data_IF_540246071053
#
_entry.id   IF_540246071053
#
_cell.length_a   1.000
_cell.length_b   1.000
_cell.length_c   1.000
_cell.angle_alpha   90.00
_cell.angle_beta   90.00
_cell.angle_gamma   90.00
#
_symmetry.space_group_name_H-M   'P 1'
#
loop_
_entity.id
_entity.type
_entity.pdbx_description
1 polymer ?
#
# COMPACT_ATOMS: atom_id res chain seq x y z
N UNK A 1 -45.24 2.68 -36.63
CA UNK A 1 -43.80 3.47 -36.33
C UNK A 1 -43.73 4.53 -34.90
N UNK A 2 -44.70 5.24 -34.50
CA UNK A 2 -44.66 6.10 -33.68
C UNK A 2 -44.94 5.66 -32.22
N UNK A 3 -45.01 4.55 -32.02
CA UNK A 3 -45.18 3.76 -31.18
C UNK A 3 -43.64 2.71 -30.90
N UNK A 4 -43.27 2.36 -31.74
CA UNK A 4 -42.18 1.35 -31.32
C UNK A 4 -40.66 2.43 -31.27
N UNK A 5 -40.94 3.84 -31.54
CA UNK A 5 -39.98 4.79 -31.21
C UNK A 5 -40.34 5.16 -29.82
N UNK A 6 -41.39 5.14 -29.01
CA UNK A 6 -41.55 5.62 -27.80
C UNK A 6 -40.85 4.57 -27.13
N UNK A 7 -41.02 3.02 -27.31
CA UNK A 7 -39.85 1.90 -26.54
C UNK A 7 -38.71 1.76 -26.62
N UNK A 8 -38.24 2.44 -27.81
CA UNK A 8 -36.93 2.59 -28.29
C UNK A 8 -36.40 3.97 -26.87
N UNK A 9 -36.85 4.74 -26.96
CA UNK A 9 -36.55 5.67 -26.24
C UNK A 9 -36.44 5.48 -24.63
N UNK A 10 -37.63 5.01 -24.00
CA UNK A 10 -37.36 4.26 -22.68
C UNK A 10 -36.41 3.45 -22.40
N UNK A 11 -36.27 2.49 -23.36
CA UNK A 11 -34.83 1.03 -22.73
C UNK A 11 -33.87 2.11 -23.51
N UNK A 12 -33.52 3.55 -23.86
CA UNK A 12 -32.03 3.72 -24.00
C UNK A 12 -32.06 4.57 -22.94
N UNK A 13 -33.45 5.24 -21.85
CA UNK A 13 -32.94 5.63 -20.95
C UNK A 13 -32.79 5.08 -19.33
N UNK A 14 -33.07 3.75 -19.75
CA UNK A 14 -32.89 2.51 -18.64
C UNK A 14 -31.04 2.38 -18.54
N UNK A 15 -30.66 2.49 -19.45
CA UNK A 15 -29.34 1.92 -19.86
C UNK A 15 -28.44 3.18 -19.45
N UNK A 16 -28.55 4.01 -18.84
CA UNK A 16 -28.12 5.68 -18.12
C UNK A 16 -27.78 5.83 -16.88
N UNK A 17 -28.67 4.93 -16.19
CA UNK A 17 -29.01 4.99 -14.56
C UNK A 17 -28.68 4.38 -13.86
N UNK A 18 -27.62 2.93 -14.79
CA UNK A 18 -26.87 1.81 -14.33
C UNK A 18 -24.81 2.29 -14.27
N UNK A 19 -24.25 3.83 -14.51
CA UNK A 19 -23.44 4.32 -14.33
C UNK A 19 -23.23 5.39 -12.96
N UNK A 20 -23.21 4.40 -11.80
CA UNK A 20 -22.93 4.84 -10.93
C UNK A 20 -21.82 4.74 -10.50
N UNK A 21 -20.71 4.81 -11.28
CA UNK A 21 -19.50 4.39 -10.89
C UNK A 21 -18.15 4.99 -11.35
N UNK A 22 -19.04 6.63 -12.07
CA UNK A 22 -18.23 7.68 -11.92
C UNK A 22 -18.96 8.93 -11.86
N UNK A 23 -19.12 9.54 -10.70
CA UNK A 23 -18.91 10.97 -10.18
C UNK A 23 -17.73 10.87 -9.41
N UNK A 24 -16.66 11.92 -10.03
CA UNK A 24 -15.63 12.70 -9.38
C UNK A 24 -15.84 13.55 -8.53
N UNK A 25 -16.54 13.61 -7.73
CA UNK A 25 -17.16 14.55 -6.76
C UNK A 25 -18.08 14.19 -5.69
N UNK A 26 -17.59 14.28 -4.53
CA UNK A 26 -18.17 13.76 -2.90
C UNK A 26 -18.13 12.28 -2.76
N UNK A 27 -16.47 11.83 -2.52
CA UNK A 27 -16.24 11.58 -1.27
C UNK A 27 -15.75 12.57 -0.53
N UNK A 28 -16.16 12.55 0.96
CA UNK A 28 -15.23 13.14 1.87
C UNK A 28 -14.02 13.74 1.57
N UNK A 29 -13.49 15.32 1.73
CA UNK A 29 -12.09 15.71 1.92
C UNK A 29 -11.11 14.55 2.57
N UNK A 30 -11.17 13.43 2.50
CA UNK A 30 -10.12 12.49 2.45
C UNK A 30 -8.77 12.92 2.79
N UNK A 31 -7.78 13.54 3.44
CA UNK A 31 -7.00 14.12 3.71
C UNK A 31 -5.93 13.45 2.75
N UNK A 32 -4.96 14.53 2.10
CA UNK A 32 -3.83 13.66 0.99
C UNK A 32 -3.42 12.88 1.09
N UNK A 33 -3.29 12.54 1.76
CA UNK A 33 -1.96 11.02 2.75
C UNK A 33 -2.82 9.88 2.78
N UNK A 34 -3.70 9.74 2.87
CA UNK A 34 -4.94 8.83 3.42
C UNK A 34 -5.32 8.23 2.14
N UNK A 35 -5.44 9.64 0.72
CA UNK A 35 -5.91 9.04 -0.21
C UNK A 35 -4.57 8.49 -1.17
N UNK A 36 -3.69 8.48 -0.93
CA UNK A 36 -2.27 8.18 -1.88
C UNK A 36 -2.39 6.97 -1.23
N UNK A 37 -2.44 6.75 0.24
CA UNK A 37 -2.36 5.40 0.81
C UNK A 37 -3.05 4.75 0.32
N UNK A 38 -4.34 4.47 0.46
CA UNK A 38 -5.15 3.91 -0.43
C UNK A 38 -5.27 3.35 -1.57
N UNK A 39 -4.65 4.83 -2.37
CA UNK A 39 -4.20 4.14 -4.22
C UNK A 39 -3.06 3.43 -4.00
N UNK A 40 -2.53 3.16 -3.09
CA UNK A 40 -1.00 2.61 -3.03
C UNK A 40 -1.72 1.27 -2.63
N UNK A 41 -2.55 0.94 -1.54
CA UNK A 41 -2.98 -0.27 -0.55
C UNK A 41 -4.35 -0.67 -1.70
N UNK A 42 -4.76 -0.26 -2.69
CA UNK A 42 -5.28 -1.16 -3.61
C UNK A 42 -4.73 -1.56 -4.76
N UNK A 43 -3.18 -1.14 -4.95
CA UNK A 43 -2.35 -1.84 -5.94
C UNK A 43 -1.24 -2.90 -5.48
N UNK A 44 -1.27 -2.83 -4.25
CA UNK A 44 -0.35 -3.93 -3.13
C UNK A 44 -1.48 -4.76 -2.84
N UNK A 45 -2.87 -4.54 -2.69
CA UNK A 45 -4.00 -6.06 -2.77
C UNK A 45 -4.30 -6.51 -4.20
N UNK A 46 -4.45 -5.91 -5.25
CA UNK A 46 -4.32 -6.37 -6.57
C UNK A 46 -3.64 -7.66 -6.49
N UNK A 47 -2.15 -7.11 -6.41
CA UNK A 47 -1.16 -7.97 -6.75
C UNK A 47 -0.70 -9.11 -5.32
N UNK A 48 -1.49 -8.84 -4.21
CA UNK A 48 -1.63 -10.12 -3.79
C UNK A 48 -2.42 -10.75 -3.93
N UNK A 49 -4.02 -10.37 -3.98
CA UNK A 49 -4.98 -11.32 -4.73
C UNK A 49 -4.28 -12.46 -6.02
N UNK A 50 -3.89 -11.40 -6.63
CA UNK A 50 -3.40 -12.43 -8.04
C UNK A 50 -2.26 -13.12 -8.00
N UNK A 51 -1.46 -12.82 -6.63
CA UNK A 51 -0.11 -14.16 -6.27
C UNK A 51 1.33 -13.42 -7.04
N UNK A 52 0.75 -12.34 -7.24
CA UNK A 52 1.78 -11.63 -8.36
C UNK A 52 2.92 -11.05 -8.12
N UNK A 53 3.87 -11.34 -7.67
CA UNK A 53 5.69 -11.22 -7.00
C UNK A 53 6.05 -9.84 -8.00
N UNK A 54 5.76 -10.15 -9.24
CA UNK A 54 6.38 -9.06 -9.96
C UNK A 54 5.43 -7.57 -9.76
N UNK A 55 4.78 -8.12 -9.96
CA UNK A 55 3.77 -6.86 -9.93
C UNK A 55 4.14 -6.12 -8.36
N UNK A 56 4.16 -6.68 -7.16
CA UNK A 56 4.64 -6.30 -6.25
C UNK A 56 6.34 -5.99 -6.40
N UNK A 57 7.12 -6.50 -6.69
CA UNK A 57 8.20 -5.91 -6.94
C UNK A 57 8.28 -4.73 -7.68
N UNK A 58 7.70 -4.93 -8.49
CA UNK A 58 7.81 -3.43 -9.45
C UNK A 58 6.83 -2.54 -8.84
N UNK A 59 6.66 -2.68 -7.78
CA UNK A 59 6.05 -0.97 -6.93
C UNK A 59 7.43 -0.37 -6.47
N UNK A 60 8.71 -1.05 -6.12
CA UNK A 60 9.38 -0.79 -5.03
C UNK A 60 10.45 0.19 -5.86
N UNK A 61 10.80 1.19 -4.76
CA UNK A 61 11.63 2.06 -5.64
C UNK A 61 13.25 1.27 -6.06
N UNK A 62 13.58 1.99 -6.77
CA UNK A 62 14.87 1.81 -7.39
C UNK A 62 16.17 1.26 -6.39
N UNK A 63 16.43 2.18 -5.44
CA UNK A 63 17.16 2.42 -4.22
C UNK A 63 16.63 0.84 -3.15
N UNK A 64 15.61 0.39 -3.35
CA UNK A 64 14.99 -1.00 -2.04
C UNK A 64 15.98 -1.80 -2.98
N UNK A 65 15.09 -2.11 -4.38
CA UNK A 65 15.85 -3.26 -5.73
C UNK A 65 16.91 -3.51 -5.38
N UNK A 66 18.14 -2.40 -5.45
CA UNK A 66 19.84 -2.70 -5.56
C UNK A 66 19.89 -2.39 -4.33
N UNK A 67 19.41 -2.35 -2.56
CA UNK A 67 20.06 -2.75 -1.74
C UNK A 67 19.38 -3.32 -0.61
N UNK A 68 17.94 -3.98 -0.69
CA UNK A 68 17.40 -5.13 -0.42
C UNK A 68 18.36 -6.86 -0.65
N UNK A 69 18.54 -7.27 1.26
CA UNK A 69 19.79 -8.10 0.19
C UNK A 69 18.87 -9.35 -0.10
N UNK A 70 17.64 -9.79 -0.24
CA UNK A 70 16.62 -11.09 -0.71
C UNK A 70 15.21 -10.42 -0.97
N UNK A 71 15.18 -9.41 -1.78
CA UNK A 71 13.77 -9.10 -1.90
C UNK A 71 12.67 -10.32 -2.07
N UNK A 72 13.33 -11.20 -3.46
CA UNK A 72 12.59 -12.05 -4.03
C UNK A 72 12.40 -13.03 -2.57
N UNK A 73 12.96 -13.77 -2.25
CA UNK A 73 12.37 -14.09 -0.40
C UNK A 73 11.59 -13.33 0.23
N UNK A 74 11.48 -12.09 0.78
CA UNK A 74 10.57 -11.47 1.29
C UNK A 74 9.55 -11.15 0.40
N UNK A 75 9.65 -10.98 -0.82
CA UNK A 75 7.57 -11.27 -1.41
C UNK A 75 7.61 -12.57 -1.23
N UNK A 76 8.18 -13.79 -1.49
CA UNK A 76 7.38 -15.11 -1.03
C UNK A 76 7.29 -15.03 0.49
N UNK A 77 7.82 -14.57 1.02
CA UNK A 77 7.22 -14.62 2.84
C UNK A 77 6.12 -13.94 2.54
N UNK A 78 5.88 -12.56 2.05
CA UNK A 78 4.81 -11.62 2.13
C UNK A 78 3.49 -12.51 1.01
N UNK A 79 3.52 -12.84 0.35
CA UNK A 79 2.80 -13.58 -0.16
C UNK A 79 1.91 -14.80 0.41
N UNK A 80 2.93 -15.67 0.90
CA UNK A 80 2.52 -16.78 2.03
C UNK A 80 1.34 -16.28 2.76
N UNK A 81 1.43 -14.95 3.57
CA UNK A 81 0.12 -14.75 4.34
C UNK A 81 -1.29 -14.67 3.90
N UNK A 82 -1.14 -14.63 2.36
CA UNK A 82 -2.12 -14.19 1.40
C UNK A 82 -2.64 -15.33 0.11
N UNK A 83 -3.09 -16.49 0.49
CA UNK A 83 -3.37 -17.42 -0.54
C UNK A 83 -4.19 -16.70 -1.43
N UNK A 84 -3.88 -17.15 -2.68
CA UNK A 84 -4.64 -16.48 -3.56
C UNK A 84 -6.53 -16.71 -3.79
N UNK A 85 -7.14 -15.46 -3.66
CA UNK A 85 -8.94 -15.55 -2.89
C UNK A 85 -9.02 -13.78 -2.57
N UNK A 86 -10.23 -13.59 -2.06
CA UNK A 86 -10.64 -12.60 -1.50
C UNK A 86 -9.38 -11.84 -0.59
N UNK A 87 -9.27 -10.74 -0.34
CA UNK A 87 -8.37 -10.10 0.62
C UNK A 87 -9.74 -8.60 1.01
N UNK A 88 -9.60 -8.39 2.10
CA UNK A 88 -10.44 -7.07 2.32
C UNK A 88 -9.04 -6.43 3.20
N UNK A 89 -8.98 -4.87 3.39
CA UNK A 89 -8.30 -4.58 4.08
C UNK A 89 -9.43 -2.61 5.04
N UNK A 90 -8.61 -2.61 6.06
CA UNK A 90 -9.31 -1.81 7.08
C UNK A 90 -8.00 -1.38 7.34
N UNK A 91 -8.08 0.52 7.14
CA UNK A 91 -6.89 1.43 7.29
C UNK A 91 -6.84 1.37 8.98
N UNK A 92 -5.96 1.54 9.05
CA UNK A 92 -5.13 1.72 11.01
C UNK A 92 -4.90 2.99 11.45
N UNK A 93 -3.31 3.22 10.70
CA UNK A 93 -2.67 4.20 10.67
C UNK A 93 -2.17 5.05 9.74
N UNK A 94 -2.26 5.98 9.14
CA UNK A 94 -1.51 6.92 7.75
C UNK A 94 -1.22 7.99 8.38
N UNK A 95 0.05 8.08 7.85
CA UNK A 95 1.33 9.09 8.66
C UNK A 95 1.76 9.61 7.14
N UNK A 96 2.45 10.62 7.26
CA UNK A 96 3.37 11.08 6.43
C UNK A 96 4.36 12.27 7.25
N UNK A 97 5.86 12.09 6.53
CA UNK A 97 7.14 13.00 7.09
C UNK A 97 7.29 13.67 5.38
N UNK A 98 7.06 14.78 5.68
CA UNK A 98 7.72 16.24 4.51
C UNK A 98 8.93 16.59 4.83
N UNK A 99 9.81 17.10 4.04
CA UNK A 99 11.30 18.36 3.46
C UNK A 99 10.67 18.87 2.33
N UNK A 100 11.28 19.90 2.82
CA UNK A 100 11.09 21.10 1.61
C UNK A 100 12.59 21.63 1.24
N UNK A 101 13.19 22.13 1.18
CA UNK A 101 14.42 22.44 1.01
C UNK A 101 14.77 23.37 -0.50
N UNK A 102 15.10 24.14 -0.92
CA UNK A 102 15.62 25.25 -1.88
C UNK A 102 14.56 24.78 -3.41
N UNK A 103 13.68 24.46 -2.92
CA UNK A 103 11.91 24.29 -4.14
C UNK A 103 12.14 23.04 -4.43
N UNK A 104 12.88 22.11 -3.73
CA UNK A 104 12.76 20.72 -3.81
C UNK A 104 11.34 20.26 -2.82
N UNK A 105 11.34 19.35 -2.92
CA UNK A 105 10.36 18.64 -1.87
C UNK A 105 10.68 17.13 -1.86
N UNK A 106 10.62 16.52 -0.60
CA UNK A 106 10.60 15.21 -0.28
C UNK A 106 9.04 14.67 0.89
N UNK A 107 8.17 13.62 0.45
CA UNK A 107 7.20 13.39 1.07
C UNK A 107 7.46 11.48 1.20
N UNK A 108 7.12 11.09 2.45
CA UNK A 108 7.04 9.83 2.64
C UNK A 108 5.68 9.30 3.91
N UNK A 109 4.82 8.56 2.78
CA UNK A 109 4.22 7.99 3.27
C UNK A 109 4.55 6.75 4.45
N UNK A 110 4.03 6.65 5.37
CA UNK A 110 4.12 5.49 6.04
C UNK A 110 2.82 4.93 6.97
N UNK A 111 2.00 3.56 5.95
CA UNK A 111 0.53 3.56 6.29
C UNK A 111 0.86 2.09 6.90
N UNK A 112 0.10 1.80 7.68
CA UNK A 112 -0.65 0.84 8.33
C UNK A 112 -1.79 0.18 8.16
N UNK A 113 -2.32 -1.25 7.63
CA UNK A 113 -3.63 -1.56 7.20
C UNK A 113 -3.68 -3.11 8.23
N UNK A 114 -5.15 -3.15 8.85
CA UNK A 114 -5.25 -4.74 9.29
C UNK A 114 -6.11 -5.05 7.73
N UNK A 115 -5.44 -6.31 7.17
CA UNK A 115 -5.55 -7.18 6.11
C UNK A 115 -6.16 -8.30 6.43
N UNK A 116 -7.57 -8.43 6.08
CA UNK A 116 -7.92 -9.75 6.10
C UNK A 116 -7.99 -10.61 5.17
N UNK A 117 -7.33 -11.81 5.30
CA UNK A 117 -7.95 -12.86 3.65
C UNK A 117 -7.67 -14.69 4.73
N UNK A 118 -8.56 -15.05 4.00
CA UNK A 118 -9.25 -16.75 4.85
C UNK A 118 -8.93 -17.38 6.03
N UNK A 119 -9.77 -15.70 6.66
CA UNK A 119 -10.12 -15.71 8.08
C UNK A 119 -9.29 -15.42 9.01
N UNK A 120 -8.16 -15.04 8.27
CA UNK A 120 -6.63 -14.23 9.47
C UNK A 120 -7.08 -12.86 9.22
N UNK A 121 -6.31 -12.18 10.31
CA UNK A 121 -6.01 -10.69 10.25
C UNK A 121 -4.85 -10.90 10.25
N UNK A 122 -4.19 -9.46 9.78
CA UNK A 122 -2.72 -9.26 9.58
C UNK A 122 -2.07 -7.71 9.60
N UNK A 123 -1.09 -7.55 10.24
CA UNK A 123 -0.26 -6.03 10.42
C UNK A 123 -0.01 -5.83 8.73
N UNK A 124 -0.66 -5.12 8.16
CA UNK A 124 0.37 -4.69 6.50
C UNK A 124 0.54 -3.63 7.17
N UNK A 125 2.35 -3.55 6.51
CA UNK A 125 3.17 -1.74 6.55
C UNK A 125 3.52 -1.59 5.62
N UNK A 126 3.81 -0.42 4.79
CA UNK A 126 4.31 0.04 3.85
C UNK A 126 4.70 1.47 4.08
N UNK A 127 6.15 1.87 3.66
CA UNK A 127 6.74 3.47 3.10
C UNK A 127 7.00 3.00 2.20
N UNK A 128 6.38 4.19 1.59
CA UNK A 128 6.54 4.87 0.14
C UNK A 128 6.81 6.10 -0.21
N UNK A 129 7.65 6.72 -1.04
CA UNK A 129 8.06 8.23 -0.82
C UNK A 129 7.43 8.35 -2.26
N UNK A 130 6.74 9.15 -2.38
CA UNK A 130 5.48 10.27 -3.54
C UNK A 130 6.36 10.58 -4.15
N UNK A 131 7.74 11.77 -3.43
CA UNK A 131 8.33 12.73 -4.07
C UNK A 131 9.93 12.53 -3.05
N UNK A 132 11.29 12.65 -3.32
CA UNK A 132 12.23 12.89 -2.87
C UNK A 132 13.50 13.17 -3.52
N UNK A 133 13.18 14.57 -3.51
CA UNK A 133 14.06 15.37 -4.24
C UNK A 133 15.22 15.99 -3.31
N UNK A 134 14.99 15.93 -2.54
CA UNK A 134 15.97 16.38 -1.04
C UNK A 134 16.71 15.87 -0.94
N UNK A 135 16.32 14.53 -0.75
CA UNK A 135 17.49 12.90 -0.27
C UNK A 135 18.17 12.59 -1.36
N UNK A 136 17.20 11.17 -1.86
CA UNK A 136 17.84 11.01 -3.26
C UNK A 136 15.96 10.50 -3.98
N UNK A 137 16.22 11.02 -5.10
CA UNK A 137 15.15 10.73 -6.01
C UNK A 137 15.06 8.95 -6.32
N UNK A 138 15.52 8.49 -6.01
CA UNK A 138 15.86 6.92 -6.17
C UNK A 138 15.20 6.33 -5.38
N UNK A 139 14.66 6.85 -4.52
CA UNK A 139 14.09 6.26 -3.34
C UNK A 139 12.56 6.52 -3.40
N UNK A 140 11.92 6.50 -4.87
CA UNK A 140 10.42 6.84 -4.76
C UNK A 140 9.76 5.90 -5.00
N UNK A 141 8.87 5.27 -4.66
CA UNK A 141 8.45 3.65 -4.78
C UNK A 141 8.46 3.43 -3.16
N UNK A 142 7.89 2.02 -3.12
CA UNK A 142 8.10 1.36 -2.06
C UNK A 142 9.56 1.27 -1.07
N UNK A 143 9.59 2.29 -0.22
CA UNK A 143 11.00 1.66 0.14
C UNK A 143 10.74 0.41 1.64
N UNK A 144 9.94 0.75 1.56
CA UNK A 144 9.35 -0.64 2.91
C UNK A 144 8.39 -1.26 2.82
N UNK A 145 8.44 -2.69 2.85
CA UNK A 145 6.48 -3.31 2.87
C UNK A 145 7.13 -4.53 4.03
N UNK A 146 5.98 -4.77 5.36
CA UNK A 146 6.37 -6.11 5.66
C UNK A 146 4.38 -5.97 6.29
N UNK A 147 4.69 -7.11 6.26
CA UNK A 147 3.42 -8.35 7.23
C UNK A 147 3.75 -9.07 8.16
N UNK A 148 3.20 -8.64 9.56
CA UNK A 148 2.95 -9.64 10.79
C UNK A 148 1.64 -10.14 11.33
N UNK A 149 1.31 -11.38 11.61
CA UNK A 149 0.43 -11.85 12.02
C UNK A 149 -0.75 -10.56 13.55
N UNK A 150 -2.27 -10.17 12.78
CA UNK A 150 -2.98 -9.63 13.95
C UNK A 150 -2.56 -10.36 15.26
N UNK A 151 -2.18 -8.75 16.04
CA UNK A 151 -2.26 -8.82 17.69
C UNK A 151 -3.34 -7.87 17.91
N UNK A 152 -3.52 -7.69 18.89
CA UNK A 152 -3.89 -6.17 19.65
C UNK A 152 -3.07 -5.52 20.15
N UNK A 153 -1.98 -5.91 21.59
CA UNK A 153 -0.88 -5.35 21.63
C UNK A 153 0.21 -5.00 20.88
N UNK A 154 0.25 -4.51 20.12
CA UNK A 154 1.64 -3.83 19.61
C UNK A 154 3.14 -4.36 20.07
N UNK A 155 3.41 -4.12 21.38
CA UNK A 155 3.95 -4.31 22.64
C UNK A 155 4.29 -5.84 22.59
N UNK A 156 3.45 -6.38 22.12
CA UNK A 156 4.05 -7.78 22.14
C UNK A 156 4.92 -8.44 21.67
N UNK A 157 6.28 -9.10 22.33
CA UNK A 157 7.79 -9.87 21.94
C UNK A 157 6.72 -10.68 20.24
N UNK A 158 5.58 -11.20 19.52
CA UNK A 158 5.62 -11.18 19.03
C UNK A 158 5.87 -10.68 17.38
N UNK A 159 5.23 -9.28 17.40
CA UNK A 159 5.08 -8.38 16.64
C UNK A 159 6.12 -7.14 16.80
N UNK A 160 6.64 -7.45 18.22
CA UNK A 160 7.47 -5.73 18.48
C UNK A 160 8.37 -5.72 17.77
N UNK A 161 8.98 -6.95 17.34
CA UNK A 161 10.45 -6.53 16.51
C UNK A 161 9.72 -6.20 14.87
N UNK A 162 8.38 -6.32 14.61
CA UNK A 162 8.09 -5.42 13.45
C UNK A 162 7.82 -3.94 12.95
N UNK A 163 7.31 -3.64 14.64
CA UNK A 163 6.96 -2.47 14.74
C UNK A 163 8.14 -1.62 14.80
N UNK A 164 9.15 -1.99 15.14
CA UNK A 164 10.82 -1.31 15.82
C UNK A 164 11.04 -1.26 14.38
N UNK A 165 11.02 -2.59 13.66
CA UNK A 165 11.87 -2.23 11.94
C UNK A 165 11.07 -0.90 11.23
N UNK A 166 10.01 -0.96 11.18
CA UNK A 166 8.59 0.20 10.73
C UNK A 166 8.99 1.64 11.32
N UNK A 167 8.88 1.48 12.41
CA UNK A 167 9.30 2.95 13.00
C UNK A 167 10.59 3.55 12.65
N UNK A 168 11.57 2.26 12.48
CA UNK A 168 13.08 2.81 11.88
C UNK A 168 13.43 3.78 10.64
N UNK A 169 12.24 3.85 9.48
CA UNK A 169 11.97 4.25 8.29
C UNK A 169 11.94 5.82 8.81
N UNK A 170 12.96 6.34 7.82
CA UNK A 170 12.47 8.29 8.01
C UNK A 170 13.17 8.71 6.91
N UNK A 171 12.79 10.05 6.54
CA UNK A 171 12.81 11.06 5.11
C UNK A 171 14.76 10.76 4.36
N UNK A 172 15.21 10.94 5.98
CA UNK A 172 17.03 10.57 5.42
C UNK A 172 17.17 9.21 4.85
N UNK A 173 16.16 8.59 4.49
CA UNK A 173 16.56 7.13 4.26
C UNK A 173 16.59 6.35 5.81
N UNK A 174 16.75 5.24 5.75
CA UNK A 174 16.95 4.56 7.59
C UNK A 174 17.97 4.74 7.79
N UNK A 175 18.46 4.87 9.34
CA UNK A 175 19.73 5.31 9.88
C UNK A 175 20.10 4.19 9.62
N UNK A 176 21.67 3.22 10.81
CA UNK A 176 22.46 2.02 10.16
C UNK A 176 21.49 0.94 11.04
N UNK A 177 20.26 0.70 11.09
CA UNK A 177 19.71 0.08 11.41
C UNK A 177 18.12 -0.20 10.58
N UNK A 178 17.66 0.61 9.78
CA UNK A 178 16.34 0.47 8.73
C UNK A 178 16.48 -0.39 7.77
N UNK A 179 16.28 -1.23 7.44
CA UNK A 179 16.60 -1.94 5.85
C UNK A 179 15.60 -1.84 4.86
N UNK A 180 16.02 -1.24 3.72
CA UNK A 180 14.86 -1.00 2.63
C UNK A 180 14.32 -2.26 2.02
N UNK A 181 13.40 -2.94 1.32
CA UNK A 181 12.92 -3.67 1.23
C UNK A 181 12.18 -4.45 2.19
N UNK A 182 11.82 -5.92 2.86
CA UNK A 182 10.84 -6.45 2.97
C UNK A 182 11.73 -6.38 4.57
N UNK A 183 10.10 -6.95 5.41
CA UNK A 183 10.52 -7.33 6.69
C UNK A 183 10.21 -8.49 7.03
N UNK A 184 11.09 -9.69 7.35
CA UNK A 184 10.92 -11.10 7.91
C UNK A 184 11.78 -11.13 9.09
N UNK A 185 11.23 -11.74 9.86
CA UNK A 185 11.15 -12.06 11.27
C UNK A 185 12.70 -12.39 10.99
N UNK A 186 13.65 -12.11 12.10
CA UNK A 186 15.21 -12.83 12.53
C UNK A 186 14.99 -14.50 12.56
N UNK A 187 15.46 -14.87 11.94
CA UNK A 187 15.88 -16.60 12.29
C UNK A 187 15.93 -16.70 13.22
N UNK A 188 15.44 -17.77 14.32
CA UNK A 188 15.58 -18.12 15.61
C UNK A 188 16.16 -18.72 15.92
#
# INVERSE_FOLDING_TARGET
MRRLLSVVVLLGAAALLSSCALLPGRVGLRDDDYGKAEARMVQIADALKSHDAAALKGMFSPYALDRATAIDEGLDYVLSFFPSGEITWQENTVNSKDAASHGKKSELLLAYYKVSASGNDYWLYFADFTVNDVVNPENVGIYALGVASWVEDTRSPEVEPFFRWAAAVDLEGSGTDGYPGIWVPPAS
#
